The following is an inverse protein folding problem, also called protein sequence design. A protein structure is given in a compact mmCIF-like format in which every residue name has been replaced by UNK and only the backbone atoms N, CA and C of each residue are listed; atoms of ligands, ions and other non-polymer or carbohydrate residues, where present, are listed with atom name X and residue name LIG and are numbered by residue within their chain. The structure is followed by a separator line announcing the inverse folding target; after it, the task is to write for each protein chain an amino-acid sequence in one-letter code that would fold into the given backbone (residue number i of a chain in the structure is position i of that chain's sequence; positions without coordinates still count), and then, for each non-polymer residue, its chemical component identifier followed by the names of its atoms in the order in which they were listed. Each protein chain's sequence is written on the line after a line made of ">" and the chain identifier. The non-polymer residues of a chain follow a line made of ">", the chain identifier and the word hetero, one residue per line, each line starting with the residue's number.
data_IF_928455626545
#
_entry.id   IF_928455626545
#
_cell.length_a   1.000
_cell.length_b   1.000
_cell.length_c   1.000
_cell.angle_alpha   90.00
_cell.angle_beta   90.00
_cell.angle_gamma   90.00
#
_symmetry.space_group_name_H-M   'P 1'
#
loop_
_entity.id
_entity.type
_entity.pdbx_description
1 polymer ?
#
# COMPACT_ATOMS: atom_id res chain seq x y z
N UNK A 1 14.36 8.48 -28.51
CA UNK A 1 13.62 8.43 -27.34
C UNK A 1 13.48 6.93 -26.79
N UNK A 2 14.27 6.84 -25.44
CA UNK A 2 14.08 5.38 -25.09
C UNK A 2 13.25 5.22 -24.72
N UNK A 3 12.50 3.66 -24.91
CA UNK A 3 11.27 3.31 -24.40
C UNK A 3 11.44 2.25 -23.59
N UNK A 4 11.05 2.29 -22.45
CA UNK A 4 11.82 1.11 -21.28
C UNK A 4 10.77 0.05 -21.20
N UNK A 5 11.12 -1.37 -21.16
CA UNK A 5 10.60 -2.53 -21.28
C UNK A 5 10.54 -3.23 -20.22
N UNK A 6 9.17 -2.87 -19.67
CA UNK A 6 8.90 -3.77 -18.19
C UNK A 6 8.38 -5.23 -18.29
N UNK A 7 9.15 -5.94 -17.97
CA UNK A 7 8.56 -7.35 -17.44
C UNK A 7 7.17 -7.88 -16.57
N UNK A 8 6.34 -8.48 -16.05
CA UNK A 8 5.32 -8.37 -15.56
C UNK A 8 5.00 -9.89 -15.11
N UNK A 9 5.68 -10.27 -13.89
CA UNK A 9 4.71 -11.94 -13.20
C UNK A 9 3.31 -11.41 -12.46
N UNK A 10 2.72 -12.55 -12.64
CA UNK A 10 1.35 -12.33 -11.53
C UNK A 10 1.57 -13.18 -10.70
N UNK A 11 0.86 -12.50 -9.37
CA UNK A 11 0.58 -13.56 -8.14
C UNK A 11 -0.14 -13.31 -7.70
N UNK A 12 -1.37 -14.81 -7.03
CA UNK A 12 -2.08 -14.98 -6.75
C UNK A 12 -3.18 -14.08 -5.69
N UNK A 13 -4.38 -13.84 -5.63
CA UNK A 13 -4.64 -12.37 -4.86
C UNK A 13 -5.17 -13.23 -3.47
N UNK A 14 -4.79 -12.74 -2.18
CA UNK A 14 -5.23 -13.33 -0.74
C UNK A 14 -6.24 -12.87 -0.47
N UNK A 15 -7.58 -13.64 -0.22
CA UNK A 15 -8.82 -12.91 -0.26
C UNK A 15 -8.93 -11.31 0.95
N UNK A 16 -10.13 -10.37 0.51
CA UNK A 16 -10.14 -9.01 1.28
C UNK A 16 -11.14 -9.64 2.58
N UNK A 17 -10.91 -9.08 4.28
CA UNK A 17 -11.94 -9.35 5.37
C UNK A 17 -13.23 -8.30 5.02
N UNK A 18 -14.09 -8.13 5.17
CA UNK A 18 -15.09 -7.01 4.94
C UNK A 18 -15.11 -6.05 5.91
N UNK A 19 -15.43 -4.88 4.70
CA UNK A 19 -15.45 -3.36 5.29
C UNK A 19 -16.50 -2.78 5.95
N UNK A 20 -16.26 -2.70 7.31
CA UNK A 20 -17.41 -1.90 8.04
C UNK A 20 -17.19 -0.23 7.86
N UNK A 21 -18.87 -0.02 6.94
CA UNK A 21 -18.72 1.67 6.70
C UNK A 21 -19.73 2.36 7.38
N UNK A 22 -18.74 3.13 7.92
CA UNK A 22 -19.88 4.49 8.95
C UNK A 22 -18.95 5.26 8.37
N UNK A 23 -19.59 6.02 7.49
CA UNK A 23 -19.62 7.48 7.37
C UNK A 23 -19.69 8.79 8.53
N UNK A 24 -18.82 9.60 8.72
CA UNK A 24 -19.56 10.76 9.55
C UNK A 24 -18.24 11.60 9.51
N UNK A 25 -18.99 12.78 9.18
CA UNK A 25 -18.46 14.20 8.91
C UNK A 25 -17.51 14.70 9.85
N UNK A 26 -16.26 15.14 9.65
CA UNK A 26 -15.56 16.12 11.02
C UNK A 26 -16.38 17.61 10.96
N UNK A 27 -16.19 18.05 11.99
CA UNK A 27 -15.71 19.54 12.20
C UNK A 27 -14.81 20.22 13.48
N UNK A 28 -14.25 20.92 13.40
CA UNK A 28 -13.12 21.71 13.58
C UNK A 28 -13.27 21.92 15.12
N UNK A 29 -11.59 22.31 15.63
CA UNK A 29 -11.76 22.42 16.91
C UNK A 29 -12.08 23.20 17.77
N UNK A 30 -11.94 24.19 18.72
CA UNK A 30 -12.52 25.23 19.48
C UNK A 30 -11.94 24.53 20.92
N UNK A 31 -11.41 25.15 21.44
CA UNK A 31 -10.83 24.87 22.96
C UNK A 31 -11.43 26.00 23.82
N UNK A 32 -11.78 25.49 24.80
CA UNK A 32 -12.59 26.65 25.87
C UNK A 32 -11.90 25.94 27.76
N UNK A 33 -11.39 27.15 27.44
CA UNK A 33 -10.56 26.97 28.77
C UNK A 33 -11.43 27.50 30.44
N UNK A 34 -11.76 26.85 30.97
CA UNK A 34 -12.71 27.24 32.02
C UNK A 34 -11.87 26.90 33.45
N UNK A 35 -11.26 28.02 33.75
CA UNK A 35 -10.53 28.14 35.81
C UNK A 35 -11.94 28.84 36.34
N UNK A 36 -11.90 27.38 37.14
CA UNK A 36 -12.82 28.12 38.53
C UNK A 36 -11.84 28.26 39.60
N UNK A 37 -11.67 29.07 40.11
CA UNK A 37 -11.09 29.72 41.45
C UNK A 37 -12.49 29.42 42.98
N UNK A 38 -12.36 28.96 43.67
CA UNK A 38 -13.03 28.73 45.02
C UNK A 38 -13.30 29.63 45.60
N UNK A 39 -14.92 29.65 46.53
CA UNK A 39 -15.04 30.42 47.41
C UNK A 39 -15.72 29.23 48.71
N UNK A 40 -15.09 28.69 49.76
CA UNK A 40 -15.58 27.62 50.76
C UNK A 40 -16.56 28.48 51.52
N UNK A 41 -17.82 27.90 51.97
CA UNK A 41 -18.54 28.50 53.80
C UNK A 41 -19.37 27.28 54.03
N UNK A 42 -18.95 26.87 55.01
CA UNK A 42 -19.05 25.68 55.99
C UNK A 42 -20.36 24.88 56.22
N UNK A 43 -20.80 23.95 57.04
CA UNK A 43 -20.94 23.00 56.89
C UNK A 43 -23.00 22.67 57.23
N UNK A 44 -24.10 22.73 55.97
CA UNK A 44 -24.94 22.30 55.50
C UNK A 44 -25.22 20.92 55.37
N UNK A 45 -25.27 20.25 55.82
CA UNK A 45 -25.80 18.98 55.68
C UNK A 45 -26.57 18.70 54.09
N UNK A 46 -26.01 19.02 52.88
CA UNK A 46 -26.49 19.08 51.57
C UNK A 46 -26.75 17.87 50.92
N UNK A 47 -27.85 17.15 50.42
CA UNK A 47 -28.16 15.77 49.79
C UNK A 47 -27.46 16.12 48.45
N UNK A 48 -27.51 17.73 48.03
CA UNK A 48 -27.08 18.23 46.73
C UNK A 48 -25.86 18.40 46.49
N UNK A 49 -24.89 18.43 47.48
CA UNK A 49 -23.74 18.04 47.63
C UNK A 49 -22.71 16.44 47.39
N UNK A 50 -23.96 15.44 47.49
CA UNK A 50 -23.65 13.96 47.22
C UNK A 50 -23.89 13.64 45.65
N UNK A 51 -25.21 14.49 45.17
CA UNK A 51 -25.43 14.21 44.12
C UNK A 51 -24.39 14.85 42.94
N UNK A 52 -23.84 16.26 43.24
CA UNK A 52 -22.98 16.88 42.40
C UNK A 52 -21.47 16.04 42.39
N UNK A 53 -21.23 15.61 43.34
CA UNK A 53 -19.92 14.64 43.60
C UNK A 53 -20.17 13.47 42.55
N UNK A 54 -21.32 12.15 42.57
CA UNK A 54 -21.41 11.39 41.81
C UNK A 54 -21.45 12.02 40.15
N UNK A 55 -22.59 12.63 39.75
CA UNK A 55 -23.09 13.42 38.78
C UNK A 55 -21.26 13.58 38.42
N UNK A 56 -20.20 14.56 38.64
CA UNK A 56 -18.72 14.99 38.59
C UNK A 56 -17.88 13.66 38.28
N UNK A 57 -17.97 12.75 39.71
CA UNK A 57 -17.85 11.16 38.78
C UNK A 57 -18.27 10.74 37.77
N UNK A 58 -19.18 10.38 37.24
CA UNK A 58 -19.98 9.99 36.08
C UNK A 58 -19.25 10.64 34.96
N UNK A 59 -19.36 11.82 35.05
CA UNK A 59 -18.96 13.12 33.89
C UNK A 59 -17.31 12.49 33.64
N UNK A 60 -16.60 12.73 34.78
CA UNK A 60 -14.89 12.16 34.79
C UNK A 60 -15.04 10.43 33.99
N UNK A 61 -15.36 9.43 34.36
CA UNK A 61 -15.34 8.39 33.75
C UNK A 61 -15.94 8.48 32.37
N UNK A 62 -16.89 9.03 31.96
CA UNK A 62 -17.80 9.28 30.59
C UNK A 62 -16.25 10.12 29.78
N UNK A 63 -15.68 11.21 30.26
CA UNK A 63 -14.28 11.73 29.58
C UNK A 63 -13.38 10.59 29.47
N UNK A 64 -12.65 10.22 30.75
CA UNK A 64 -11.85 9.34 30.68
C UNK A 64 -12.03 7.67 29.46
N UNK A 65 -13.24 7.03 29.33
CA UNK A 65 -13.60 6.21 28.45
C UNK A 65 -13.42 6.56 27.23
N UNK A 66 -13.93 8.04 26.73
CA UNK A 66 -13.80 8.45 25.37
C UNK A 66 -12.55 8.80 25.20
N UNK A 67 -11.61 8.99 26.22
CA UNK A 67 -10.05 9.42 25.46
C UNK A 67 -9.27 8.31 25.28
N UNK A 68 -9.58 7.06 26.12
CA UNK A 68 -9.27 5.54 25.93
C UNK A 68 -9.87 4.85 24.97
N UNK A 69 -10.80 5.69 24.07
CA UNK A 69 -11.21 5.05 22.79
C UNK A 69 -10.35 6.14 21.60
N UNK A 70 -10.27 7.28 21.71
CA UNK A 70 -9.74 7.71 20.82
C UNK A 70 -7.77 7.40 20.80
N UNK A 71 -7.03 6.89 21.81
CA UNK A 71 -6.03 7.06 22.09
C UNK A 71 -5.95 5.46 20.93
N UNK A 72 -7.27 4.75 21.15
CA UNK A 72 -6.75 3.09 20.76
C UNK A 72 -7.21 3.24 19.35
N UNK A 73 -8.14 4.02 18.42
CA UNK A 73 -8.10 4.48 17.31
C UNK A 73 -6.74 4.95 16.53
N UNK A 74 -6.26 6.28 17.25
CA UNK A 74 -5.16 6.38 16.59
C UNK A 74 -4.36 5.71 16.91
N UNK A 75 -3.76 5.00 17.53
CA UNK A 75 -2.71 3.95 17.72
C UNK A 75 -3.19 3.04 16.83
N UNK A 76 -4.45 2.14 16.71
CA UNK A 76 -4.63 1.36 15.53
C UNK A 76 -4.59 1.92 14.01
N UNK A 77 -4.77 3.34 13.75
CA UNK A 77 -4.70 3.58 12.72
C UNK A 77 -3.23 4.04 12.66
N UNK A 78 -1.91 4.53 12.92
CA UNK A 78 -0.37 4.46 13.07
C UNK A 78 0.44 2.75 12.87
N UNK A 79 -0.17 1.88 13.69
CA UNK A 79 0.09 0.82 13.23
C UNK A 79 -0.19 0.22 12.18
N UNK A 80 -1.53 0.87 11.41
CA UNK A 80 -1.86 0.33 10.00
C UNK A 80 -0.72 0.85 9.14
N UNK A 81 -0.87 2.04 9.03
CA UNK A 81 0.08 2.96 8.43
C UNK A 81 1.17 2.60 8.38
N UNK A 82 1.84 2.13 9.32
CA UNK A 82 3.32 1.11 9.47
C UNK A 82 3.59 0.34 9.32
N UNK A 83 2.66 -0.65 8.80
CA UNK A 83 1.98 -1.68 8.53
C UNK A 83 2.24 -1.93 6.56
N UNK A 84 1.24 -0.35 6.20
CA UNK A 84 1.40 -0.61 4.84
C UNK A 84 2.73 0.13 4.48
N UNK A 85 3.18 0.74 4.95
CA UNK A 85 4.69 1.52 4.55
C UNK A 85 5.64 0.17 4.49
N UNK A 86 5.79 -0.47 5.80
CA UNK A 86 6.73 -1.69 5.59
C UNK A 86 6.45 -2.47 4.05
N UNK A 87 5.03 -3.12 4.02
CA UNK A 87 4.82 -3.71 3.23
C UNK A 87 4.88 -2.97 1.54
N UNK A 88 4.25 -1.80 1.68
CA UNK A 88 5.03 -1.57 0.11
C UNK A 88 6.95 -1.30 0.26
N UNK A 89 7.74 -0.83 1.49
CA UNK A 89 8.92 -1.31 1.22
C UNK A 89 9.69 -2.89 0.82
N UNK A 90 8.84 -3.52 1.60
CA UNK A 90 9.61 -4.67 1.37
C UNK A 90 8.95 -5.22 -0.18
N UNK A 91 7.57 -5.04 -0.78
CA UNK A 91 6.73 -5.90 -1.90
C UNK A 91 6.39 -4.35 -2.99
N UNK A 92 7.30 -3.25 -3.05
CA UNK A 92 7.57 -2.03 -3.47
C UNK A 92 7.56 -2.57 -4.87
N UNK A 93 7.68 -1.61 -6.34
CA UNK A 93 8.03 -1.86 -7.26
C UNK A 93 9.30 -2.42 -8.17
N UNK A 94 9.51 -3.47 -7.32
CA UNK A 94 11.49 -3.91 -7.44
C UNK A 94 11.26 -5.44 -8.17
N UNK A 95 10.54 -4.91 -9.55
CA UNK A 95 11.19 -6.36 -10.56
C UNK A 95 12.57 -6.12 -11.04
N UNK A 96 13.25 -6.10 -9.65
CA UNK A 96 14.96 -6.02 -9.93
C UNK A 96 15.50 -7.09 -10.05
N UNK A 97 14.79 -8.09 -11.27
CA UNK A 97 15.19 -8.97 -11.54
C UNK A 97 16.74 -8.93 -12.44
N UNK A 98 17.78 -8.60 -12.25
CA UNK A 98 19.06 -8.43 -12.36
C UNK A 98 19.63 -9.79 -13.56
N UNK A 99 19.30 -9.62 -14.58
CA UNK A 99 20.18 -11.10 -15.70
C UNK A 99 21.57 -10.67 -15.81
N UNK A 100 22.34 -11.78 -15.52
CA UNK A 100 24.07 -11.64 -16.09
C UNK A 100 23.60 -11.74 -17.25
N UNK A 101 25.15 -11.13 -17.73
CA UNK A 101 25.63 -12.18 -19.20
C UNK A 101 25.56 -13.21 -19.23
N UNK A 102 25.31 -13.86 -20.21
CA UNK A 102 24.97 -15.77 -20.31
C UNK A 102 23.69 -16.31 -19.60
N UNK A 103 23.00 -15.62 -19.03
CA UNK A 103 22.09 -15.99 -18.53
C UNK A 103 21.06 -16.32 -19.45
N UNK A 104 19.92 -17.38 -19.52
CA UNK A 104 19.16 -17.41 -20.50
C UNK A 104 17.84 -16.81 -19.88
N UNK A 105 17.16 -15.98 -20.73
CA UNK A 105 15.98 -15.44 -20.22
C UNK A 105 14.67 -15.47 -21.23
N UNK A 106 13.12 -15.66 -20.46
CA UNK A 106 12.39 -15.63 -21.68
C UNK A 106 12.26 -14.01 -22.26
N UNK A 107 11.96 -13.85 -23.57
CA UNK A 107 11.33 -12.72 -23.84
C UNK A 107 9.80 -12.21 -24.09
N UNK A 108 9.09 -11.23 -24.03
CA UNK A 108 7.61 -11.22 -24.11
C UNK A 108 7.17 -10.73 -25.63
N UNK A 109 6.50 -11.81 -25.81
CA UNK A 109 5.91 -11.33 -27.04
C UNK A 109 4.44 -9.96 -27.10
N UNK A 110 4.64 -9.54 -26.28
CA UNK A 110 3.28 -8.73 -26.07
C UNK A 110 4.02 -7.09 -27.37
N UNK A 111 4.97 -7.21 -27.19
CA UNK A 111 5.82 -5.86 -27.46
C UNK A 111 6.89 -6.31 -28.57
N UNK A 112 6.51 -7.71 -29.32
CA UNK A 112 7.16 -7.91 -31.10
C UNK A 112 6.62 -8.14 -31.97
N UNK A 113 7.45 -8.01 -32.89
CA UNK A 113 6.52 -7.36 -34.39
C UNK A 113 5.88 -8.90 -34.94
N UNK A 114 4.64 -8.80 -35.33
CA UNK A 114 3.78 -10.00 -35.63
C UNK A 114 4.85 -11.15 -36.48
N UNK A 115 5.70 -10.77 -37.38
CA UNK A 115 6.31 -11.69 -37.92
C UNK A 115 7.38 -12.72 -37.13
N UNK A 116 7.91 -11.81 -36.11
CA UNK A 116 8.90 -12.29 -35.13
C UNK A 116 7.85 -13.50 -34.01
N UNK A 117 6.71 -13.13 -34.55
CA UNK A 117 5.60 -14.49 -33.57
C UNK A 117 5.00 -15.26 -34.47
N UNK A 118 4.89 -15.10 -36.08
CA UNK A 118 4.28 -15.66 -36.77
C UNK A 118 4.22 -16.99 -36.65
N UNK A 119 5.04 -17.70 -36.37
CA UNK A 119 5.91 -19.21 -35.88
C UNK A 119 4.62 -19.86 -35.04
N UNK A 120 4.07 -19.29 -34.09
CA UNK A 120 2.99 -19.51 -33.12
C UNK A 120 1.76 -19.23 -33.60
N UNK A 121 1.32 -19.23 -34.60
CA UNK A 121 -0.06 -18.95 -35.53
C UNK A 121 -0.34 -17.82 -35.29
N UNK A 122 -2.00 -17.49 -34.79
CA UNK A 122 -2.99 -16.49 -34.73
C UNK A 122 -2.13 -15.88 -32.98
N UNK A 123 -1.98 -14.04 -33.23
CA UNK A 123 -1.73 -13.31 -31.78
C UNK A 123 -2.64 -14.69 -30.43
N UNK A 124 -3.43 -14.76 -30.54
CA UNK A 124 -4.61 -15.03 -29.52
C UNK A 124 -3.98 -16.37 -28.87
N UNK A 125 -3.36 -17.55 -29.76
CA UNK A 125 -2.89 -18.70 -29.60
C UNK A 125 -1.26 -18.92 -29.57
N UNK A 126 -0.42 -17.36 -29.25
CA UNK A 126 0.60 -17.43 -29.11
C UNK A 126 0.98 -17.42 -27.70
N UNK A 127 2.06 -18.48 -27.33
CA UNK A 127 2.79 -18.16 -25.90
C UNK A 127 2.61 -16.45 -25.54
N UNK A 128 3.28 -16.22 -24.25
CA UNK A 128 3.07 -14.92 -23.43
C UNK A 128 4.83 -14.63 -23.87
N UNK A 129 5.12 -15.52 -23.73
CA UNK A 129 6.36 -15.80 -23.35
C UNK A 129 6.95 -16.60 -24.59
N UNK A 130 8.56 -16.75 -25.01
CA UNK A 130 9.32 -17.13 -26.21
C UNK A 130 10.61 -17.05 -25.60
N UNK A 131 10.82 -18.39 -26.07
CA UNK A 131 12.37 -19.00 -26.13
C UNK A 131 13.74 -18.81 -24.43
N UNK A 132 14.33 -19.96 -24.62
CA UNK A 132 15.55 -19.17 -23.11
C UNK A 132 16.38 -18.40 -24.40
N UNK A 133 16.39 -17.33 -24.02
CA UNK A 133 17.51 -16.47 -25.28
C UNK A 133 18.78 -15.60 -24.38
N UNK A 134 20.07 -15.90 -24.82
CA UNK A 134 21.45 -15.72 -24.18
C UNK A 134 21.43 -14.73 -23.77
N UNK A 135 21.65 -13.91 -22.48
CA UNK A 135 22.22 -12.36 -22.87
C UNK A 135 23.39 -12.06 -22.70
N UNK A 136 23.65 -11.59 -24.16
CA UNK A 136 24.92 -11.21 -24.58
C UNK A 136 25.79 -9.85 -23.75
N UNK A 137 24.84 -8.93 -23.53
CA UNK A 137 25.49 -7.89 -23.24
C UNK A 137 23.89 -6.94 -22.38
N UNK A 138 24.65 -6.29 -21.14
CA UNK A 138 23.93 -4.92 -20.33
C UNK A 138 24.39 -3.38 -20.60
N UNK A 139 24.01 -2.92 -21.46
CA UNK A 139 24.49 -1.83 -21.97
C UNK A 139 24.01 -0.89 -21.17
N UNK A 140 22.60 -0.78 -20.49
CA UNK A 140 22.10 0.29 -19.43
C UNK A 140 21.33 -0.53 -18.89
N UNK A 141 19.98 -0.04 -18.95
CA UNK A 141 18.41 -0.87 -18.57
C UNK A 141 18.38 -1.18 -19.91
N UNK A 142 19.01 -1.77 -21.00
CA UNK A 142 18.54 -2.44 -21.61
C UNK A 142 19.21 -3.86 -21.78
N UNK A 143 19.16 -5.18 -22.06
CA UNK A 143 19.49 -6.60 -22.31
C UNK A 143 19.60 -6.56 -23.67
N UNK A 144 20.78 -7.01 -24.46
CA UNK A 144 21.17 -7.66 -25.80
C UNK A 144 20.78 -9.11 -25.85
N UNK A 145 19.73 -9.40 -26.41
CA UNK A 145 20.07 -10.76 -26.39
C UNK A 145 20.15 -11.25 -27.74
N UNK A 146 20.95 -12.34 -27.60
CA UNK A 146 21.05 -13.25 -28.75
C UNK A 146 19.85 -13.55 -29.51
N UNK A 147 18.96 -13.01 -30.47
CA UNK A 147 17.57 -13.47 -30.85
C UNK A 147 18.02 -14.24 -32.71
N UNK A 148 17.38 -14.88 -33.13
CA UNK A 148 17.80 -15.12 -34.27
C UNK A 148 17.38 -13.99 -35.51
N UNK A 149 18.26 -13.77 -36.45
CA UNK A 149 17.89 -13.02 -37.65
C UNK A 149 16.01 -13.08 -37.47
N UNK A 150 15.31 -13.63 -37.92
CA UNK A 150 14.16 -13.85 -38.51
C UNK A 150 13.50 -12.79 -37.53
N UNK A 151 14.28 -12.92 -36.02
CA UNK A 151 13.05 -11.97 -35.41
C UNK A 151 13.63 -10.62 -35.02
N UNK A 152 14.61 -10.25 -36.08
CA UNK A 152 15.29 -8.77 -35.26
C UNK A 152 14.32 -7.70 -36.57
N UNK A 153 14.17 -6.84 -35.95
CA UNK A 153 13.77 -5.82 -36.31
C UNK A 153 14.58 -5.26 -37.05
N UNK A 154 16.04 -4.62 -36.69
CA UNK A 154 16.96 -4.07 -37.62
C UNK A 154 17.90 -5.05 -37.68
N UNK A 155 18.77 -5.09 -39.54
CA UNK A 155 20.29 -5.33 -39.61
C UNK A 155 20.77 -4.67 -38.62
N UNK A 156 21.31 -5.25 -37.45
CA UNK A 156 23.04 -5.08 -37.28
C UNK A 156 24.06 -4.98 -38.45
#
# INVERSE_FOLDING_TARGET
>A
MPCGIHACVGTPRTARSPINESTVSTPGVHTLNINNQDTQVGPVVNKDAELNTEFSSKAMDFVQRQQAVIRFVQDAIAASVDRQKRNADNNGRGNSNEFKVGSLVLLTTQNLAKHAVSDFGASKLAPRFIGPFTVLAKPANAYTLDIPPSMRLHTT
#
